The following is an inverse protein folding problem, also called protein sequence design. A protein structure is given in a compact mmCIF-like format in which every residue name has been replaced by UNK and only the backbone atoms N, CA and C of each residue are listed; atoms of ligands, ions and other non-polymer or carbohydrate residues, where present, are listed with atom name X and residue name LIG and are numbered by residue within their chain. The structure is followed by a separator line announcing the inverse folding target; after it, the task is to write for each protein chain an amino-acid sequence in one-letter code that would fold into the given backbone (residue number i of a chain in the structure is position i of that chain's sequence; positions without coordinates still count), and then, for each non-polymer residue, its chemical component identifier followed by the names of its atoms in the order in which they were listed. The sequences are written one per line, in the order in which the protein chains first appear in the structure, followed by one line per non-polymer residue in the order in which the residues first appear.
data_IF_678111927930
#
_entry.id   IF_678111927930
#
_cell.length_a   1.000
_cell.length_b   1.000
_cell.length_c   1.000
_cell.angle_alpha   90.00
_cell.angle_beta   90.00
_cell.angle_gamma   90.00
#
_symmetry.space_group_name_H-M   'P 1'
#
loop_
_entity.id
_entity.type
_entity.pdbx_description
1 polymer ?
#
# COMPACT_ATOMS: atom_id res chain seq x y z
N UNK A 1 2.20 5.38 12.96
CA UNK A 1 1.07 5.73 12.05
C UNK A 1 0.01 6.58 12.26
N UNK A 2 -0.81 6.82 13.09
CA UNK A 2 -1.47 7.47 13.69
C UNK A 2 -1.09 9.10 13.90
N UNK A 3 -0.20 9.09 14.54
CA UNK A 3 0.79 10.54 15.03
C UNK A 3 1.01 11.41 13.38
N UNK A 4 1.36 10.53 12.65
CA UNK A 4 2.25 10.67 11.30
C UNK A 4 1.19 11.38 10.39
N UNK A 5 -0.60 10.49 10.55
CA UNK A 5 -1.57 10.92 9.96
C UNK A 5 -2.05 11.97 10.01
N UNK A 6 -2.32 12.24 11.79
CA UNK A 6 -2.46 13.73 12.19
C UNK A 6 -1.76 14.42 12.17
N UNK A 7 -0.61 14.51 11.58
CA UNK A 7 -0.19 15.34 11.52
C UNK A 7 0.16 15.86 10.03
N UNK A 8 -0.13 14.98 8.96
CA UNK A 8 -0.17 15.30 7.61
C UNK A 8 -1.89 14.76 6.77
N UNK A 9 -2.71 15.91 7.18
CA UNK A 9 -3.67 15.48 6.71
C UNK A 9 -3.79 14.88 4.94
N UNK A 10 -3.29 15.57 4.59
CA UNK A 10 -3.02 15.68 3.07
C UNK A 10 -2.87 14.28 2.85
N UNK A 11 -1.92 13.56 3.38
CA UNK A 11 -1.84 12.24 3.09
C UNK A 11 -2.92 11.18 3.28
N UNK A 12 -3.68 11.40 4.23
CA UNK A 12 -4.85 10.68 5.05
C UNK A 12 -6.13 10.93 4.12
N UNK A 13 -6.41 11.79 3.25
CA UNK A 13 -7.25 12.24 2.17
C UNK A 13 -7.01 11.21 1.29
N UNK A 14 -5.60 11.66 0.75
CA UNK A 14 -5.01 10.85 -0.62
C UNK A 14 -5.20 9.31 -0.90
N UNK A 15 -4.60 8.63 0.67
CA UNK A 15 -4.62 7.86 0.54
C UNK A 15 -6.27 7.14 0.87
N UNK A 16 -7.61 7.47 1.59
CA UNK A 16 -8.49 7.58 1.58
C UNK A 16 -8.99 7.59 -0.33
N UNK A 17 -8.74 8.53 -0.81
CA UNK A 17 -9.56 8.64 -1.96
C UNK A 17 -8.86 7.70 -3.41
N UNK A 18 -7.44 7.06 -3.08
CA UNK A 18 -6.21 5.80 -3.62
C UNK A 18 -7.19 4.48 -3.23
N UNK A 19 -7.63 4.23 -2.09
CA UNK A 19 -7.94 2.67 -1.16
C UNK A 19 -9.87 2.86 -0.72
N UNK A 20 -10.48 4.09 -0.88
CA UNK A 20 -11.78 3.99 -0.89
C UNK A 20 -11.84 3.78 1.00
N UNK A 21 -10.59 3.57 1.77
CA UNK A 21 -10.61 3.64 3.50
C UNK A 21 -10.23 4.10 4.05
N UNK A 22 -10.22 4.77 5.49
CA UNK A 22 -9.36 5.89 6.01
C UNK A 22 -8.17 5.28 6.26
N UNK A 23 -7.27 6.16 6.31
CA UNK A 23 -5.77 6.42 6.14
C UNK A 23 -5.26 5.45 7.11
N UNK A 24 -6.29 5.27 8.30
CA UNK A 24 -5.50 4.64 9.23
C UNK A 24 -5.67 3.11 9.40
N UNK A 25 -6.86 3.05 8.61
CA UNK A 25 -6.72 1.70 8.35
C UNK A 25 -6.35 0.90 7.15
N UNK A 26 -5.95 1.51 6.39
CA UNK A 26 -5.30 1.57 5.09
C UNK A 26 -3.98 1.04 5.59
N UNK A 27 -2.99 1.91 6.57
CA UNK A 27 -1.80 1.79 6.77
C UNK A 27 -1.55 0.93 8.01
N UNK A 28 -2.35 0.54 8.36
CA UNK A 28 -2.77 -0.61 9.60
C UNK A 28 -1.62 -1.50 8.70
N UNK A 29 -0.43 -1.93 10.15
CA UNK A 29 0.25 -2.92 9.94
C UNK A 29 1.32 -2.95 8.60
N UNK A 30 1.68 -1.50 7.81
CA UNK A 30 2.54 -1.35 7.05
C UNK A 30 4.19 -0.51 7.98
N UNK A 31 5.13 -0.81 7.90
CA UNK A 31 6.51 -0.78 8.42
C UNK A 31 6.42 0.57 8.31
N UNK A 32 5.85 1.43 7.65
CA UNK A 32 6.72 3.09 7.36
C UNK A 32 5.47 3.47 6.26
N UNK A 33 4.72 5.04 6.86
CA UNK A 33 3.62 5.50 5.71
C UNK A 33 4.10 5.41 4.16
N UNK A 34 5.07 5.73 4.17
CA UNK A 34 5.60 5.72 2.89
C UNK A 34 5.51 4.13 2.15
N UNK A 35 5.28 3.05 2.44
CA UNK A 35 5.01 1.61 2.07
C UNK A 35 3.64 1.56 1.92
N UNK A 36 2.96 2.52 2.89
CA UNK A 36 1.64 1.88 2.63
C UNK A 36 0.68 2.96 1.37
N UNK A 37 1.85 4.54 0.93
CA UNK A 37 1.26 5.53 0.03
C UNK A 37 1.60 4.83 -0.97
N UNK A 38 2.77 4.23 -1.01
CA UNK A 38 3.42 3.40 -1.97
C UNK A 38 2.18 2.51 -2.65
N UNK A 39 2.00 1.43 -2.05
CA UNK A 39 0.86 0.31 -2.35
C UNK A 39 -0.54 0.93 -2.58
N UNK A 40 -0.88 2.03 -2.05
CA UNK A 40 -1.86 2.86 -2.35
C UNK A 40 -1.95 3.26 -3.74
N UNK A 41 -0.79 4.06 -4.40
CA UNK A 41 -0.76 4.25 -5.89
C UNK A 41 -0.65 3.18 -6.59
N UNK A 42 -0.05 1.85 -6.20
CA UNK A 42 0.63 1.09 -7.07
C UNK A 42 -1.36 0.20 -7.29
N UNK A 43 -1.59 -0.04 -6.43
CA UNK A 43 -2.88 -0.85 -6.01
C UNK A 43 -4.37 0.43 -7.46
N UNK A 44 -3.96 1.35 -7.09
CA UNK A 44 -4.38 2.43 -7.82
C UNK A 44 -3.84 1.90 -9.54
N UNK A 45 -2.58 2.02 -10.18
CA UNK A 45 -2.13 2.18 -11.46
C UNK A 45 -2.39 0.83 -11.77
N UNK A 46 -2.33 0.13 -11.04
CA UNK A 46 -2.57 -1.63 -11.80
C UNK A 46 -3.38 -1.96 -11.68
N UNK A 47 -4.69 -0.94 -10.74
CA UNK A 47 -6.22 -1.48 -10.21
C UNK A 47 -6.28 -3.02 -9.90
N UNK A 48 -5.56 -3.28 -9.02
CA UNK A 48 -5.50 -4.81 -8.33
C UNK A 48 -6.23 -4.14 -6.93
N UNK A 49 -6.49 -5.47 -6.24
CA UNK A 49 -7.50 -4.98 -4.91
C UNK A 49 -6.02 -4.42 -3.51
N UNK A 50 -6.12 -3.21 -3.09
CA UNK A 50 -5.26 -2.68 -2.25
C UNK A 50 -5.24 -3.55 -0.91
N UNK A 51 -6.54 -4.17 -0.49
CA UNK A 51 -6.89 -5.21 0.59
C UNK A 51 -5.87 -6.20 0.78
N UNK A 52 -5.52 -7.11 -0.60
CA UNK A 52 -5.15 -8.32 -1.24
C UNK A 52 -3.47 -7.57 -1.17
N UNK A 53 -3.27 -6.43 -1.93
CA UNK A 53 -1.46 -6.03 -1.84
C UNK A 53 -1.00 -5.50 -0.11
N UNK A 54 -1.85 -4.95 0.70
CA UNK A 54 -1.47 -4.55 2.13
C UNK A 54 -1.36 -6.10 2.74
N UNK A 55 -2.95 -7.56 2.92
CA UNK A 55 -2.30 -8.70 3.31
C UNK A 55 -0.68 -9.21 2.90
N UNK A 56 -0.40 -9.26 1.98
CA UNK A 56 0.83 -9.94 1.32
C UNK A 56 1.87 -8.79 1.95
N UNK A 57 1.89 -7.34 1.67
CA UNK A 57 3.00 -6.79 2.57
C UNK A 57 3.41 -6.45 3.62
N UNK A 58 1.90 -6.69 4.46
CA UNK A 58 1.47 -6.83 5.97
C UNK A 58 2.23 -8.05 6.58
N UNK A 59 1.73 -9.45 5.72
CA UNK A 59 1.52 -10.41 6.40
C UNK A 59 0.79 -10.97 7.42
N UNK A 60 -0.66 -10.47 7.17
CA UNK A 60 -1.72 -10.00 7.92
C UNK A 60 -3.33 -9.53 7.23
N UNK A 61 -3.38 -10.98 6.37
CA UNK A 61 -4.98 -11.12 6.14
C UNK A 61 -5.76 -10.87 7.03
N UNK A 62 -7.03 -10.25 7.06
CA UNK A 62 -8.46 -11.06 7.58
C UNK A 62 -8.95 -12.06 7.46
N UNK A 63 -9.23 -12.60 8.43
CA UNK A 63 -10.06 -13.83 7.90
C UNK A 63 -11.15 -14.12 6.84
N UNK A 64 -10.85 -14.48 6.13
CA UNK A 64 -11.93 -14.49 4.71
C UNK A 64 -11.40 -13.51 3.75
N UNK A 65 -10.18 -13.07 3.11
CA UNK A 65 -9.79 -12.43 2.30
C UNK A 65 -10.00 -13.29 1.52
N UNK A 66 -10.33 -13.67 -0.12
CA UNK A 66 -10.42 -14.47 -0.97
C UNK A 66 -8.85 -14.10 -1.97
N UNK A 67 -7.86 -12.86 -1.20
CA UNK A 67 -6.47 -12.69 -1.94
C UNK A 67 -5.67 -13.76 -2.36
N UNK A 68 -5.50 -13.74 -3.53
CA UNK A 68 -4.22 -15.15 -4.14
C UNK A 68 -3.23 -15.66 -4.03
N UNK A 69 -2.70 -14.27 -3.08
CA UNK A 69 -1.39 -13.78 -2.78
C UNK A 69 -1.19 -13.87 -0.70
N UNK A 70 -0.57 -13.93 0.12
CA UNK A 70 -0.47 -14.44 1.17
C UNK A 70 -1.51 -14.93 2.47
N UNK A 71 -1.50 -16.01 2.06
CA UNK A 71 -2.05 -17.01 3.02
C UNK A 71 -0.73 -17.60 4.06
N UNK A 72 0.77 -17.08 4.05
CA UNK A 72 1.05 -17.86 4.66
C UNK A 72 2.30 -16.41 5.08
N UNK A 73 1.96 -16.36 7.09
CA UNK A 73 3.15 -16.12 7.85
C UNK A 73 4.28 -15.13 7.76
N UNK A 74 4.51 -14.36 6.83
CA UNK A 74 5.64 -13.40 6.24
C UNK A 74 5.36 -12.60 5.40
N UNK A 75 5.37 -10.98 5.97
CA UNK A 75 5.34 -10.10 4.97
C UNK A 75 6.61 -9.95 3.34
N UNK A 76 5.37 -9.54 2.51
CA UNK A 76 5.90 -9.87 1.13
C UNK A 76 7.02 -7.86 1.52
N UNK A 77 7.68 -8.05 0.69
CA UNK A 77 8.16 -6.75 -0.35
C UNK A 77 7.34 -6.30 -1.40
N UNK A 78 7.10 -4.78 -1.53
CA UNK A 78 6.06 -4.14 -2.86
C UNK A 78 6.00 -4.82 -4.09
N UNK A 79 7.34 -5.20 -4.26
CA UNK A 79 7.50 -5.65 -5.95
C UNK A 79 7.23 -7.68 -5.89
N UNK A 80 6.72 -8.12 -5.15
CA UNK A 80 6.59 -9.53 -4.65
C UNK A 80 5.45 -9.48 -4.45
N UNK A 81 4.68 -8.69 -3.88
CA UNK A 81 2.67 -8.42 -3.41
C UNK A 81 2.69 -8.68 -4.82
N UNK A 82 3.26 -7.06 -5.61
CA UNK A 82 2.83 -7.02 -7.05
C UNK A 82 2.75 -8.25 -8.25
N UNK A 83 4.22 -8.70 -8.14
CA UNK A 83 3.73 -9.95 -8.77
C UNK A 83 3.25 -11.20 -8.71
N UNK A 84 2.53 -11.58 -7.61
CA UNK A 84 1.69 -11.99 -7.07
C UNK A 84 0.55 -12.18 -7.27
N UNK A 85 -0.29 -10.55 -7.58
CA UNK A 85 -1.31 -10.27 -7.53
C UNK A 85 -1.49 -9.89 -9.31
N UNK A 86 -0.42 -9.51 -9.99
CA UNK A 86 -0.70 -9.45 -11.21
C UNK A 86 1.10 -9.98 -11.79
N UNK A 87 0.85 -11.28 -12.26
CA UNK A 87 2.14 -11.31 -12.44
C UNK A 87 2.53 -10.59 -14.21
N UNK A 88 1.38 -10.17 -14.63
CA UNK A 88 1.82 -9.36 -16.14
C UNK A 88 2.27 -8.08 -15.85
N UNK A 89 2.17 -7.23 -14.61
CA UNK A 89 3.00 -6.14 -14.39
C UNK A 89 4.44 -6.77 -14.25
N UNK A 90 5.00 -5.12 -14.40
CA UNK A 90 5.89 -4.81 -14.81
C UNK A 90 5.83 -4.59 -12.78
N UNK A 91 6.54 -5.56 -11.86
CA UNK A 91 6.58 -4.78 -10.68
C UNK A 91 7.96 -4.16 -10.04
N UNK A 92 8.91 -3.92 -10.87
CA UNK A 92 10.12 -3.45 -10.64
C UNK A 92 9.38 -1.82 -10.77
N UNK A 93 9.44 -1.77 -11.85
CA UNK A 93 8.76 -0.47 -12.89
C UNK A 93 7.41 0.10 -11.86
N UNK A 94 6.54 -0.45 -11.52
CA UNK A 94 5.31 -0.05 -10.40
C UNK A 94 5.74 0.18 -8.88
N UNK A 95 6.66 -0.91 -8.23
CA UNK A 95 7.06 -0.22 -6.83
C UNK A 95 7.91 0.61 -7.20
N UNK A 96 8.35 1.19 -7.84
CA UNK A 96 9.18 1.79 -7.83
C UNK A 96 8.40 3.37 -8.24
N UNK A 97 7.36 3.13 -9.38
CA UNK A 97 6.76 4.39 -9.66
C UNK A 97 6.11 4.90 -8.28
N UNK A 98 5.07 3.57 -7.56
CA UNK A 98 4.53 3.72 -6.30
C UNK A 98 5.65 4.69 -5.20
N UNK A 99 6.32 4.13 -5.07
CA UNK A 99 7.41 4.64 -4.23
C UNK A 99 8.00 5.94 -4.14
N UNK A 100 8.19 6.42 -5.26
CA UNK A 100 8.47 7.80 -6.32
C UNK A 100 7.20 8.79 -5.81
N UNK A 101 5.52 8.18 -6.00
CA UNK A 101 4.87 8.67 -5.74
C UNK A 101 4.47 9.30 -4.55
N UNK A 102 4.29 8.27 -3.28
CA UNK A 102 4.40 8.14 -2.00
C UNK A 102 5.70 9.01 -1.62
N UNK A 103 7.06 9.22 -2.50
CA UNK A 103 8.00 10.26 -1.56
C UNK A 103 7.16 11.70 -2.25
N UNK A 104 7.01 11.75 -3.42
CA UNK A 104 6.37 12.99 -3.31
C UNK A 104 5.30 13.54 -2.51
N UNK A 105 4.60 12.78 -2.29
CA UNK A 105 3.50 13.28 -1.29
C UNK A 105 3.92 13.45 -0.52
N UNK A 106 4.81 12.35 0.58
CA UNK A 106 5.27 13.16 1.86
C UNK A 106 6.12 14.16 1.71
N UNK A 107 6.46 14.44 0.55
CA UNK A 107 7.71 15.43 0.75
C UNK A 107 6.76 16.55 0.37
N UNK A 108 5.21 16.77 -0.53
CA UNK A 108 4.68 17.58 -0.55
C UNK A 108 3.76 17.84 0.58
N UNK A 109 3.27 17.09 2.05
CA UNK A 109 2.66 16.87 2.97
C UNK A 109 3.92 17.47 4.37
N UNK A 110 5.34 17.67 3.91
CA UNK A 110 6.17 18.31 4.84
C UNK A 110 7.25 16.94 6.04
N UNK A 111 6.86 15.81 5.18
CA UNK A 111 7.28 14.99 5.98
C UNK A 111 8.47 13.64 5.40
#
# INVERSE_FOLDING_TARGET
MNDSLTKNPAIGSKIQTLTGMPASQACTGFKNLGQCVAAAHVSKNLRISFDCLKSDMTGTAPQGTSCPAGTGTKSMSLGKAIQTLDPTADQKAESKKGQTEAKQDMKSAGV
#
